data_IF_324010756892
#
_entry.id   IF_324010756892
#
_cell.length_a   1.000
_cell.length_b   1.000
_cell.length_c   1.000
_cell.angle_alpha   90.00
_cell.angle_beta   90.00
_cell.angle_gamma   90.00
#
_symmetry.space_group_name_H-M   'P 1'
#
loop_
_entity.id
_entity.type
_entity.pdbx_description
1 polymer ?
#
# COMPACT_ATOMS: atom_id res chain seq x y z
N UNK A 1 -5.13 6.90 -7.95
CA UNK A 1 -6.18 5.89 -7.30
C UNK A 1 -6.71 4.88 -8.18
N UNK A 2 -6.65 4.65 -9.39
CA UNK A 2 -7.16 3.98 -10.79
C UNK A 2 -6.12 2.71 -11.14
N UNK A 3 -5.00 1.86 -10.45
CA UNK A 3 -4.53 1.09 -10.43
C UNK A 3 -5.15 0.15 -10.29
N UNK A 4 -4.69 -1.06 -10.88
CA UNK A 4 -5.58 -2.60 -10.40
C UNK A 4 -4.36 -2.76 -9.52
N UNK A 5 -5.25 -3.91 -8.67
CA UNK A 5 -4.88 -4.60 -7.00
C UNK A 5 -3.06 -4.80 -6.97
N UNK A 6 -3.25 -5.75 -8.33
CA UNK A 6 -1.78 -6.19 -8.25
C UNK A 6 -0.59 -4.92 -8.59
N UNK A 7 -0.81 -3.84 -8.99
CA UNK A 7 -0.18 -2.25 -8.99
C UNK A 7 -0.01 -2.25 -7.81
N UNK A 8 -1.01 -1.85 -6.87
CA UNK A 8 -1.03 -1.29 -5.86
C UNK A 8 0.12 -1.94 -5.25
N UNK A 9 -0.27 -3.46 -4.83
CA UNK A 9 0.85 -4.36 -4.05
C UNK A 9 1.93 -4.19 -4.67
N UNK A 10 2.54 -4.30 -5.71
CA UNK A 10 3.75 -3.98 -6.68
C UNK A 10 4.35 -2.57 -6.23
N UNK A 11 3.44 -1.33 -6.19
CA UNK A 11 4.32 0.01 -5.51
C UNK A 11 4.16 -0.04 -4.24
N UNK A 12 3.23 -0.41 -3.19
CA UNK A 12 3.62 -0.45 -1.97
C UNK A 12 4.89 -1.44 -1.87
N UNK A 13 5.42 -2.25 -1.89
CA UNK A 13 6.28 -3.31 -1.79
C UNK A 13 7.61 -2.27 -2.22
N UNK A 14 7.88 -1.69 -3.12
CA UNK A 14 8.76 -1.24 -4.20
C UNK A 14 8.63 0.67 -3.08
N UNK A 15 8.17 1.02 -2.67
CA UNK A 15 7.87 2.16 -1.64
C UNK A 15 8.30 1.91 -0.10
N UNK A 16 8.25 0.54 0.01
CA UNK A 16 8.50 -0.20 1.70
C UNK A 16 10.53 -0.44 1.55
N UNK A 17 10.64 -0.66 0.22
CA UNK A 17 12.08 -1.12 0.55
C UNK A 17 13.02 -0.07 0.15
N UNK A 18 12.40 1.15 -0.43
CA UNK A 18 12.94 2.68 -0.26
C UNK A 18 12.82 2.87 1.25
N UNK A 19 11.67 3.15 1.63
CA UNK A 19 11.73 3.89 3.02
C UNK A 19 11.61 3.77 4.14
N UNK A 20 11.98 1.61 4.17
CA UNK A 20 11.82 1.01 5.80
C UNK A 20 12.73 0.16 5.69
N UNK A 21 14.18 0.80 5.40
CA UNK A 21 15.64 -0.24 4.87
C UNK A 21 15.64 -0.71 6.97
N UNK A 22 15.15 -0.27 7.47
CA UNK A 22 14.73 -0.51 9.02
C UNK A 22 13.66 -0.44 10.25
N UNK A 23 13.48 -0.64 11.30
CA UNK A 23 12.98 -0.20 12.10
C UNK A 23 12.69 1.22 12.29
N UNK A 24 11.39 1.40 12.68
CA UNK A 24 11.24 2.97 12.91
C UNK A 24 9.67 3.25 11.70
N UNK A 25 9.57 2.93 10.88
CA UNK A 25 8.33 2.84 10.26
C UNK A 25 7.03 3.28 9.71
N UNK A 26 6.54 4.07 9.86
CA UNK A 26 4.65 4.16 10.38
C UNK A 26 4.12 3.77 8.68
N UNK A 27 3.64 3.00 8.18
CA UNK A 27 3.19 3.11 6.67
C UNK A 27 1.71 3.86 6.71
N UNK A 28 1.96 4.91 6.18
CA UNK A 28 0.16 5.66 5.92
C UNK A 28 0.67 6.14 4.40
N UNK A 29 -0.82 6.15 3.74
CA UNK A 29 -0.87 7.43 2.46
C UNK A 29 -0.54 8.54 2.48
N UNK A 30 0.21 9.47 1.33
CA UNK A 30 0.44 10.29 1.86
C UNK A 30 -1.13 11.33 1.93
N UNK A 31 -2.00 11.43 1.20
CA UNK A 31 -2.97 11.73 1.45
C UNK A 31 -4.67 10.71 1.13
N UNK A 32 -5.22 11.52 1.81
CA UNK A 32 -6.75 10.95 2.45
C UNK A 32 -7.25 9.86 0.81
N UNK A 33 -8.01 8.56 1.53
CA UNK A 33 -8.85 8.06 0.66
C UNK A 33 -10.25 8.49 0.15
N UNK A 34 -10.47 8.62 -0.85
CA UNK A 34 -11.48 8.85 -2.16
C UNK A 34 -12.49 8.21 -1.84
N UNK A 35 -13.67 8.28 -1.85
CA UNK A 35 -14.96 7.44 -1.82
C UNK A 35 -14.65 7.34 -3.18
N UNK A 36 -14.35 7.66 -4.14
CA UNK A 36 -14.67 6.59 -5.43
C UNK A 36 -12.72 5.25 -5.91
N UNK A 37 -12.28 5.21 -4.60
CA UNK A 37 -11.35 4.42 -4.87
C UNK A 37 -12.09 2.64 -4.60
N UNK A 38 -11.46 2.18 -5.45
CA UNK A 38 -12.09 0.94 -5.63
C UNK A 38 -11.34 0.19 -4.25
N UNK A 39 -12.15 -0.86 -3.46
CA UNK A 39 -12.30 -1.54 -1.89
C UNK A 39 -10.93 -2.23 -2.11
N UNK A 40 -10.85 -3.09 -2.97
CA UNK A 40 -9.81 -4.28 -3.56
C UNK A 40 -8.69 -3.55 -3.60
N UNK A 41 -8.58 -2.17 -3.76
CA UNK A 41 -6.94 -1.68 -3.85
C UNK A 41 -6.59 -1.44 -2.25
N UNK A 42 -7.74 -0.94 -1.55
CA UNK A 42 -7.21 -0.57 -0.17
C UNK A 42 -6.81 -2.03 0.40
N UNK A 43 -7.39 -3.09 0.36
CA UNK A 43 -7.31 -4.40 0.79
C UNK A 43 -5.78 -4.41 -0.08
N UNK A 44 -5.49 -4.82 -1.54
CA UNK A 44 -4.59 -4.87 -1.63
C UNK A 44 -3.27 -4.38 -1.37
N UNK A 45 -3.28 -2.70 -0.46
CA UNK A 45 -2.56 -2.03 0.41
C UNK A 45 -1.76 -2.54 1.51
N UNK A 46 -2.98 -3.03 2.21
CA UNK A 46 -2.97 -4.10 3.51
C UNK A 46 -2.64 -5.03 3.47
N UNK A 47 -2.22 -5.81 2.50
CA UNK A 47 -2.03 -6.97 1.82
C UNK A 47 -0.57 -6.98 2.19
N UNK A 48 0.13 -5.66 1.31
CA UNK A 48 1.11 -5.80 0.49
C UNK A 48 2.18 -5.39 1.78
N UNK A 49 1.66 -4.89 2.80
CA UNK A 49 2.53 -4.38 4.34
C UNK A 49 2.41 -5.36 5.45
N UNK A 50 1.35 -6.52 5.21
CA UNK A 50 1.49 -7.33 6.16
C UNK A 50 0.75 -8.67 5.41
N UNK A 51 1.37 -9.81 4.61
CA UNK A 51 1.62 -10.57 4.08
C UNK A 51 0.92 -11.89 4.60
N UNK A 52 1.01 -11.46 5.96
CA UNK A 52 0.62 -12.92 6.96
C UNK A 52 -0.83 -12.86 8.09
N UNK A 53 -1.63 -12.56 7.06
CA UNK A 53 -3.02 -12.65 7.52
C UNK A 53 -3.84 -13.92 6.72
#
# INVERSE_FOLDING_TARGET
>A
PNGKPEEVKRHVKERLSILAPGSGFVFQQVHNIMANVPPENIVAMFEAINPRQ
#
